data_IF_251122188338
#
_entry.id   IF_251122188338
#
_cell.length_a   1.000
_cell.length_b   1.000
_cell.length_c   1.000
_cell.angle_alpha   90.00
_cell.angle_beta   90.00
_cell.angle_gamma   90.00
#
_symmetry.space_group_name_H-M   'P 1'
#
loop_
_entity.id
_entity.type
_entity.pdbx_description
1 polymer ?
#
# COMPACT_ATOMS: atom_id res chain seq x y z
N UNK A 1 15.07 38.10 -7.28
CA UNK A 1 13.70 37.95 -6.51
C UNK A 1 14.18 36.43 -6.52
N UNK A 2 15.28 36.02 -6.13
CA UNK A 2 15.61 35.17 -6.39
C UNK A 2 14.94 34.02 -4.73
N UNK A 3 14.02 33.51 -4.88
CA UNK A 3 12.87 32.67 -3.70
C UNK A 3 13.55 32.45 -2.87
N UNK A 4 13.14 32.18 -1.74
CA UNK A 4 13.97 31.17 -0.39
C UNK A 4 14.71 30.21 -1.04
N UNK A 5 15.70 29.90 -0.87
CA UNK A 5 17.04 29.21 -1.16
C UNK A 5 16.71 27.58 -0.34
N UNK A 6 16.75 26.60 -1.14
CA UNK A 6 16.42 25.33 -0.47
C UNK A 6 16.88 25.26 1.27
N UNK A 7 17.70 26.06 1.52
CA UNK A 7 18.24 26.14 2.79
C UNK A 7 17.71 26.43 3.60
N UNK A 8 17.10 27.71 3.62
CA UNK A 8 16.13 28.23 4.21
C UNK A 8 15.13 27.27 4.58
N UNK A 9 14.35 26.49 3.75
CA UNK A 9 13.36 25.76 3.92
C UNK A 9 14.13 24.35 5.19
N UNK A 10 14.84 24.34 5.10
CA UNK A 10 15.58 23.22 5.82
C UNK A 10 15.43 23.83 7.64
N UNK A 11 16.23 25.37 7.68
CA UNK A 11 16.01 25.44 8.85
C UNK A 11 14.59 25.96 9.34
N UNK A 12 13.43 26.53 8.64
CA UNK A 12 12.21 26.48 8.72
C UNK A 12 11.78 25.19 9.23
N UNK A 13 11.97 24.09 8.65
CA UNK A 13 11.50 22.88 9.44
C UNK A 13 11.72 22.23 10.30
N UNK A 14 13.14 22.35 10.76
CA UNK A 14 13.54 21.98 12.07
C UNK A 14 12.98 23.10 13.12
N UNK A 15 12.98 24.09 13.44
CA UNK A 15 12.50 25.29 14.16
C UNK A 15 11.06 24.71 14.29
N UNK A 16 9.86 24.45 13.13
CA UNK A 16 8.94 23.92 13.12
C UNK A 16 8.83 22.29 14.04
N UNK A 17 9.91 21.81 13.53
CA UNK A 17 10.05 20.44 14.61
C UNK A 17 10.02 20.17 16.07
N UNK A 18 10.85 21.78 16.40
CA UNK A 18 11.45 22.08 17.96
C UNK A 18 10.21 22.11 18.09
N UNK A 19 9.55 23.46 17.88
CA UNK A 19 8.00 23.82 18.49
C UNK A 19 6.81 23.57 19.04
N UNK A 20 7.02 22.44 17.95
CA UNK A 20 5.51 21.34 18.00
C UNK A 20 6.12 20.05 18.77
N UNK A 21 7.26 19.78 18.86
CA UNK A 21 8.52 18.52 19.31
C UNK A 21 7.72 17.18 18.64
N UNK A 22 8.74 16.54 18.03
CA UNK A 22 8.78 15.41 17.57
C UNK A 22 7.79 14.21 18.18
N UNK A 23 7.17 14.28 18.84
CA UNK A 23 6.29 13.34 19.56
C UNK A 23 4.57 13.63 18.66
N UNK A 24 4.36 15.38 18.59
CA UNK A 24 2.72 15.67 18.08
C UNK A 24 2.94 15.25 16.52
N UNK A 25 4.62 15.40 15.83
CA UNK A 25 4.73 15.13 14.81
C UNK A 25 4.54 13.59 14.10
N UNK A 26 5.18 12.96 15.14
CA UNK A 26 4.86 11.82 14.83
C UNK A 26 3.69 10.94 14.86
N UNK A 27 3.00 11.57 15.81
CA UNK A 27 1.57 10.99 15.63
C UNK A 27 0.45 11.48 14.91
N UNK A 28 0.49 12.56 14.49
CA UNK A 28 -0.22 13.57 13.38
C UNK A 28 0.50 12.66 11.78
N UNK A 29 1.55 12.88 11.81
CA UNK A 29 2.88 12.25 10.68
C UNK A 29 2.57 11.18 10.31
N UNK A 30 2.54 9.83 10.71
CA UNK A 30 2.07 8.72 10.86
C UNK A 30 0.57 8.29 10.20
N UNK A 31 -0.33 8.97 10.70
CA UNK A 31 -2.20 9.31 10.13
C UNK A 31 -2.06 9.69 8.49
N UNK A 32 -1.58 10.88 8.28
CA UNK A 32 -0.96 11.18 7.16
C UNK A 32 -0.04 10.97 6.34
N UNK A 33 0.93 10.02 6.87
CA UNK A 33 1.83 8.89 6.37
C UNK A 33 1.38 7.84 5.45
N UNK A 34 0.41 7.77 6.39
CA UNK A 34 -0.51 6.18 6.09
C UNK A 34 -1.18 6.61 4.66
N UNK A 35 -2.00 7.57 4.68
CA UNK A 35 -3.00 7.85 4.00
C UNK A 35 -1.78 8.31 2.46
N UNK A 36 -0.85 9.32 2.68
CA UNK A 36 0.44 9.55 1.16
C UNK A 36 0.27 8.18 1.06
N UNK A 37 0.92 7.02 1.86
CA UNK A 37 1.54 5.37 1.12
C UNK A 37 0.77 4.86 0.85
N UNK A 38 -0.65 4.75 0.81
CA UNK A 38 -1.39 3.74 0.14
C UNK A 38 -1.85 5.06 -1.24
N UNK A 39 -1.81 6.37 -1.16
CA UNK A 39 -1.93 7.14 -2.57
C UNK A 39 -1.16 6.63 -3.69
N UNK A 40 0.27 7.08 -3.28
CA UNK A 40 1.59 6.72 -3.58
C UNK A 40 1.30 5.12 -4.10
N UNK A 41 1.05 4.26 -3.43
CA UNK A 41 0.76 2.93 -3.66
C UNK A 41 -0.26 2.64 -5.13
N UNK A 42 -1.34 2.91 -4.77
CA UNK A 42 -2.21 3.20 -5.72
C UNK A 42 -2.13 3.78 -7.27
N UNK A 43 -1.53 4.84 -7.65
CA UNK A 43 -0.74 5.25 -8.14
C UNK A 43 0.35 4.74 -9.17
N UNK A 44 1.13 3.88 -8.17
CA UNK A 44 2.32 2.60 -8.57
C UNK A 44 1.51 1.17 -8.97
N UNK A 45 0.45 0.90 -8.54
CA UNK A 45 -0.14 -0.45 -9.03
C UNK A 45 -0.81 -0.13 -10.12
N UNK A 46 -1.43 1.36 -10.70
CA UNK A 46 -1.85 1.41 -11.71
C UNK A 46 -0.55 1.18 -12.51
N UNK A 47 0.28 2.03 -12.63
CA UNK A 47 1.51 1.89 -13.38
C UNK A 47 2.20 0.82 -13.70
N UNK A 48 2.36 -0.36 -12.41
CA UNK A 48 2.61 -2.13 -12.69
C UNK A 48 1.58 -2.73 -12.78
N UNK A 49 0.27 -2.82 -12.98
CA UNK A 49 -0.65 -3.72 -13.63
C UNK A 49 -0.70 -3.66 -14.78
N UNK A 50 0.03 -2.60 -15.74
CA UNK A 50 0.49 -2.92 -17.30
C UNK A 50 1.47 -4.52 -17.18
N UNK A 51 2.28 -4.39 -16.12
CA UNK A 51 3.18 -5.60 -16.16
C UNK A 51 2.68 -6.88 -15.33
N UNK A 52 2.10 -6.84 -14.59
CA UNK A 52 1.73 -8.17 -14.02
C UNK A 52 0.69 -9.19 -14.24
N UNK A 53 -0.14 -8.75 -15.12
CA UNK A 53 -1.26 -9.48 -16.18
C UNK A 53 -0.39 -10.57 -16.71
N UNK A 54 0.56 -10.87 -16.89
CA UNK A 54 1.29 -11.97 -17.59
C UNK A 54 1.67 -13.07 -17.03
N UNK A 55 1.86 -12.83 -15.75
CA UNK A 55 2.53 -14.08 -14.41
C UNK A 55 1.46 -14.94 -13.97
N UNK A 56 0.22 -13.74 -13.74
CA UNK A 56 -0.69 -14.67 -12.51
C UNK A 56 -1.81 -16.08 -13.81
N UNK A 57 -1.73 -15.92 -14.99
CA UNK A 57 -2.37 -17.05 -15.85
C UNK A 57 -2.05 -18.17 -16.15
N UNK A 58 -1.26 -18.63 -15.12
CA UNK A 58 -0.14 -20.35 -15.24
C UNK A 58 -0.66 -20.49 -13.72
N UNK A 59 -1.25 -20.15 -12.84
CA UNK A 59 -1.32 -21.24 -11.48
C UNK A 59 -2.71 -21.23 -11.04
N UNK A 60 -3.93 -21.33 -11.86
CA UNK A 60 -5.33 -21.32 -11.43
C UNK A 60 -6.02 -22.25 -11.99
N UNK A 61 -4.97 -23.81 -12.41
CA UNK A 61 -5.37 -24.80 -13.22
C UNK A 61 -6.35 -25.96 -12.38
N UNK A 62 -6.40 -25.41 -11.45
CA UNK A 62 -6.98 -26.63 -10.61
C UNK A 62 -7.48 -25.83 -8.71
N UNK A 63 -8.66 -25.99 -9.07
CA UNK A 63 -9.25 -25.99 -7.85
C UNK A 63 -11.19 -25.88 -8.22
N UNK A 64 -11.83 -27.13 -8.77
CA UNK A 64 -13.36 -26.42 -8.67
C UNK A 64 -14.11 -27.48 -7.73
N UNK A 65 -14.42 -26.61 -6.86
CA UNK A 65 -15.65 -27.08 -5.73
C UNK A 65 -17.05 -27.45 -6.16
N UNK A 66 -17.48 -28.67 -6.76
CA UNK A 66 -18.79 -29.02 -7.42
C UNK A 66 -19.09 -30.41 -7.97
N UNK A 67 -20.33 -31.28 -7.38
CA UNK A 67 -20.80 -31.13 -6.94
C UNK A 67 -21.55 -32.65 -6.59
N UNK A 68 -22.01 -33.09 -5.74
CA UNK A 68 -23.28 -34.65 -5.01
C UNK A 68 -23.38 -35.56 -5.87
N UNK A 69 -23.34 -36.61 -5.61
CA UNK A 69 -23.93 -38.09 -5.26
C UNK A 69 -23.33 -38.68 -3.97
N UNK A 70 -24.61 -39.32 -2.99
CA UNK A 70 -24.83 -40.08 -2.27
C UNK A 70 -24.48 -41.31 -3.21
N UNK A 71 -23.82 -41.92 -3.31
CA UNK A 71 -23.43 -43.72 -3.19
C UNK A 71 -23.31 -44.72 -1.95
N UNK A 72 -25.03 -44.60 -1.83
CA UNK A 72 -25.09 -46.03 -0.83
C UNK A 72 -24.45 -46.95 -1.53
N UNK A 73 -23.76 -48.16 -0.97
CA UNK A 73 -24.15 -49.61 -1.24
C UNK A 73 -22.64 -50.52 -0.22
N UNK A 74 -23.24 -51.27 0.69
CA UNK A 74 -22.89 -52.09 0.78
C UNK A 74 -21.75 -52.51 1.93
N UNK A 75 -22.17 -52.58 3.16
CA UNK A 75 -21.78 -53.53 4.54
C UNK A 75 -21.71 -55.32 3.75
N UNK A 76 -20.65 -55.58 4.00
CA UNK A 76 -20.41 -57.41 4.00
C UNK A 76 -18.98 -57.74 4.14
#
# INVERSE_FOLDING_TARGET
MGGFSIWHWLIVLLVVVLLFGTKKLRSVGSDLGSAIRSFRKGLQEDESTEKKQIDDASNRGSETPAQKSPSETRND
#
